data_IF_177790345891
#
_entry.id   IF_177790345891
#
_cell.length_a   1.000
_cell.length_b   1.000
_cell.length_c   1.000
_cell.angle_alpha   90.00
_cell.angle_beta   90.00
_cell.angle_gamma   90.00
#
_symmetry.space_group_name_H-M   'P 1'
#
loop_
_entity.id
_entity.type
_entity.pdbx_description
1 polymer ?
#
# COMPACT_ATOMS: atom_id res chain seq x y z
N UNK A 1 14.25 -3.89 -53.48
CA UNK A 1 13.58 -5.28 -52.34
C UNK A 1 12.59 -5.63 -53.02
N UNK A 2 12.69 -7.45 -52.60
CA UNK A 2 11.71 -7.97 -53.17
C UNK A 2 10.70 -7.89 -53.04
N UNK A 3 9.34 -7.84 -54.08
CA UNK A 3 7.95 -7.97 -53.57
C UNK A 3 7.48 -8.47 -52.45
N UNK A 4 8.03 -9.77 -52.43
CA UNK A 4 8.09 -10.54 -51.58
C UNK A 4 8.09 -10.17 -49.97
N UNK A 5 9.53 -9.13 -49.65
CA UNK A 5 9.69 -8.88 -48.69
C UNK A 5 8.79 -7.75 -47.91
N UNK A 6 7.72 -6.75 -49.12
CA UNK A 6 6.95 -5.89 -48.93
C UNK A 6 6.06 -6.23 -48.12
N UNK A 7 4.91 -7.75 -48.98
CA UNK A 7 4.33 -8.20 -47.95
C UNK A 7 4.44 -9.30 -47.08
N UNK A 8 5.55 -9.73 -46.45
CA UNK A 8 5.84 -9.88 -45.18
C UNK A 8 5.90 -9.15 -44.01
N UNK A 9 6.53 -7.70 -44.53
CA UNK A 9 6.20 -6.08 -43.77
C UNK A 9 5.21 -5.56 -43.34
N UNK A 10 4.19 -5.66 -44.67
CA UNK A 10 2.94 -5.19 -44.61
C UNK A 10 2.05 -6.72 -43.72
N UNK A 11 2.13 -7.85 -44.16
CA UNK A 11 1.76 -8.95 -43.16
C UNK A 11 1.65 -8.91 -41.55
N UNK A 12 3.35 -8.60 -41.74
CA UNK A 12 3.54 -8.13 -39.84
C UNK A 12 3.01 -6.86 -39.43
N UNK A 13 2.63 -5.63 -40.13
CA UNK A 13 2.14 -4.27 -39.53
C UNK A 13 0.54 -4.60 -39.30
N UNK A 14 -0.20 -5.64 -40.28
CA UNK A 14 -1.40 -5.70 -39.69
C UNK A 14 -1.73 -6.61 -38.91
N UNK A 15 -0.86 -7.34 -38.53
CA UNK A 15 -0.94 -8.37 -37.02
C UNK A 15 -0.76 -7.46 -35.99
N UNK A 16 0.63 -6.60 -35.88
CA UNK A 16 0.35 -5.65 -34.62
C UNK A 16 -0.70 -4.71 -34.86
N UNK A 17 -1.20 -4.27 -36.03
CA UNK A 17 -2.42 -3.50 -35.39
C UNK A 17 -3.69 -4.16 -35.63
N UNK A 18 -3.88 -5.03 -35.44
CA UNK A 18 -4.89 -6.31 -35.24
C UNK A 18 -4.48 -6.43 -33.65
N UNK A 19 -3.86 -6.86 -33.58
CA UNK A 19 -3.43 -6.93 -31.65
C UNK A 19 -3.83 -5.85 -31.04
N UNK A 20 -3.26 -4.83 -31.62
CA UNK A 20 -3.33 -3.56 -30.36
C UNK A 20 -4.74 -2.76 -30.50
N UNK A 21 -5.64 -3.06 -31.74
CA UNK A 21 -7.21 -2.94 -31.57
C UNK A 21 -8.25 -3.96 -30.66
N UNK A 22 -7.56 -4.89 -30.55
CA UNK A 22 -8.28 -6.05 -29.98
C UNK A 22 -7.82 -5.94 -28.34
N UNK A 23 -6.66 -5.10 -27.93
CA UNK A 23 -6.58 -4.98 -26.51
C UNK A 23 -7.33 -3.44 -26.09
N UNK A 24 -7.46 -2.89 -26.92
CA UNK A 24 -8.29 -1.39 -27.03
C UNK A 24 -9.74 -2.16 -26.54
N UNK A 25 -10.25 -2.94 -27.46
CA UNK A 25 -11.78 -3.68 -27.38
C UNK A 25 -11.80 -4.50 -25.76
N UNK A 26 -11.16 -5.34 -25.54
CA UNK A 26 -11.26 -6.10 -24.06
C UNK A 26 -11.08 -4.98 -22.84
N UNK A 27 -10.42 -3.96 -23.48
CA UNK A 27 -10.20 -3.30 -21.78
C UNK A 27 -11.23 -2.16 -21.71
N UNK A 28 -11.79 -2.24 -22.85
CA UNK A 28 -12.98 -1.10 -22.40
C UNK A 28 -13.97 -2.00 -22.47
N UNK A 29 -14.29 -3.47 -22.60
CA UNK A 29 -15.59 -3.98 -22.45
C UNK A 29 -15.22 -4.26 -20.87
N UNK A 30 -13.99 -4.50 -20.50
CA UNK A 30 -13.93 -4.63 -19.39
C UNK A 30 -14.56 -3.30 -18.21
N UNK A 31 -13.83 -2.31 -18.55
CA UNK A 31 -14.23 -0.78 -17.70
C UNK A 31 -15.67 -0.77 -18.09
N UNK A 32 -16.56 -0.84 -19.32
CA UNK A 32 -17.92 -0.48 -19.16
C UNK A 32 -18.60 -2.00 -18.49
N UNK A 33 -18.06 -3.15 -18.23
CA UNK A 33 -18.82 -3.98 -17.30
C UNK A 33 -18.87 -3.53 -16.08
N UNK A 34 -17.27 -3.12 -15.55
CA UNK A 34 -17.09 -3.01 -14.37
C UNK A 34 -18.01 -1.63 -14.00
N UNK A 35 -18.08 -1.29 -14.45
CA UNK A 35 -19.07 0.40 -13.93
C UNK A 35 -20.77 0.14 -13.59
N UNK A 36 -20.75 -0.82 -14.62
CA UNK A 36 -22.22 -1.69 -14.15
C UNK A 36 -22.72 -2.91 -12.97
N UNK A 37 -21.62 -3.59 -13.24
CA UNK A 37 -21.85 -4.79 -12.25
C UNK A 37 -20.58 -5.06 -11.14
N UNK A 38 -19.71 -4.56 -11.04
CA UNK A 38 -18.45 -4.58 -10.40
C UNK A 38 -17.69 -5.33 -10.74
N UNK A 39 -16.73 -5.59 -9.75
CA UNK A 39 -15.50 -6.99 -10.42
C UNK A 39 -15.98 -8.36 -10.46
N UNK A 40 -16.90 -8.59 -9.77
CA UNK A 40 -17.32 -10.38 -9.86
C UNK A 40 -18.45 -10.47 -10.17
N UNK A 41 -19.41 -9.12 -10.72
CA UNK A 41 -20.63 -9.25 -11.59
C UNK A 41 -20.68 -10.22 -12.61
N UNK A 42 -21.63 -10.33 -13.06
CA UNK A 42 -22.14 -11.77 -14.40
C UNK A 42 -21.82 -10.94 -15.56
N UNK A 43 -21.06 -11.86 -15.78
CA UNK A 43 -20.18 -12.08 -16.77
C UNK A 43 -19.03 -11.15 -17.10
N UNK A 44 -18.49 -10.89 -15.86
CA UNK A 44 -17.26 -10.47 -15.84
C UNK A 44 -15.83 -11.73 -15.86
N UNK A 45 -16.32 -12.63 -15.19
CA UNK A 45 -15.29 -14.02 -15.75
C UNK A 45 -15.14 -14.39 -17.15
N UNK A 46 -16.50 -14.53 -17.50
CA UNK A 46 -16.62 -14.85 -19.11
C UNK A 46 -15.44 -14.07 -19.57
N UNK A 47 -15.87 -12.33 -19.46
CA UNK A 47 -14.86 -11.61 -20.58
C UNK A 47 -13.58 -11.84 -20.31
N UNK A 48 -12.90 -11.85 -18.75
CA UNK A 48 -11.62 -12.08 -18.31
C UNK A 48 -11.04 -13.29 -19.09
N UNK A 49 -11.75 -14.51 -18.70
CA UNK A 49 -11.44 -15.43 -19.66
C UNK A 49 -11.03 -15.13 -21.03
N UNK A 50 -11.80 -14.74 -21.58
CA UNK A 50 -11.79 -14.64 -23.21
C UNK A 50 -10.53 -13.77 -23.32
N UNK A 51 -10.22 -12.69 -22.43
CA UNK A 51 -9.49 -11.69 -23.03
C UNK A 51 -8.12 -12.26 -22.27
N UNK A 52 -8.01 -13.21 -21.19
CA UNK A 52 -6.89 -14.07 -21.08
C UNK A 52 -6.65 -14.74 -22.39
N UNK A 53 -7.36 -15.41 -22.84
CA UNK A 53 -6.71 -16.42 -23.91
C UNK A 53 -6.17 -15.74 -25.27
N UNK A 54 -6.71 -14.51 -25.39
CA UNK A 54 -6.43 -13.69 -26.18
C UNK A 54 -5.04 -12.72 -26.17
N UNK A 55 -4.84 -12.48 -24.84
CA UNK A 55 -3.37 -11.59 -24.30
C UNK A 55 -3.77 -12.00 -22.98
N UNK A 56 -2.40 -13.27 -23.04
CA UNK A 56 -2.18 -14.26 -21.46
C UNK A 56 -1.21 -13.11 -20.79
N UNK A 57 -0.36 -12.34 -21.43
CA UNK A 57 0.39 -11.31 -21.02
C UNK A 57 0.02 -9.72 -20.42
N UNK A 58 -0.75 -9.66 -20.57
CA UNK A 58 -1.81 -8.21 -20.65
C UNK A 58 -1.86 -7.90 -19.33
N UNK A 59 -1.06 -6.61 -18.40
CA UNK A 59 -1.03 -6.90 -17.31
C UNK A 59 -2.81 -5.84 -16.97
N UNK A 60 -3.00 -5.19 -17.89
CA UNK A 60 -4.48 -4.98 -17.53
C UNK A 60 -5.82 -5.94 -17.19
N UNK A 61 -5.22 -7.44 -18.16
CA UNK A 61 -6.29 -8.55 -17.99
C UNK A 61 -5.81 -9.12 -16.60
N UNK A 62 -4.81 -9.27 -16.44
CA UNK A 62 -3.91 -9.63 -14.81
C UNK A 62 -4.76 -8.59 -13.70
N UNK A 63 -4.57 -7.63 -13.96
CA UNK A 63 -5.01 -6.80 -12.82
C UNK A 63 -6.56 -7.06 -12.92
N UNK A 64 -7.69 -7.06 -13.58
CA UNK A 64 -8.73 -7.56 -13.62
C UNK A 64 -9.16 -9.03 -13.01
N UNK A 65 -8.24 -9.92 -13.65
CA UNK A 65 -8.35 -11.56 -12.80
C UNK A 65 -8.15 -11.08 -11.53
N UNK A 66 -7.19 -10.64 -11.16
CA UNK A 66 -6.83 -10.04 -9.69
C UNK A 66 -8.19 -9.81 -8.92
N UNK A 67 -8.64 -8.92 -9.53
CA UNK A 67 -9.76 -7.79 -8.56
C UNK A 67 -10.94 -9.34 -8.28
N UNK A 68 -11.25 -9.84 -9.70
CA UNK A 68 -12.10 -10.73 -9.58
C UNK A 68 -12.39 -11.69 -8.42
N UNK A 69 -10.97 -12.37 -8.80
CA UNK A 69 -11.05 -13.50 -7.50
C UNK A 69 -10.97 -12.40 -5.94
N UNK A 70 -10.23 -11.79 -6.13
CA UNK A 70 -10.00 -10.62 -4.20
C UNK A 70 -11.31 -10.38 -4.10
N UNK A 71 -12.31 -10.09 -5.02
CA UNK A 71 -13.64 -9.44 -4.85
C UNK A 71 -14.32 -10.76 -3.95
N UNK A 72 -14.38 -12.24 -4.90
CA UNK A 72 -15.20 -13.35 -4.52
C UNK A 72 -14.10 -14.07 -2.96
N UNK A 73 -12.98 -13.84 -2.97
CA UNK A 73 -12.87 -13.77 -1.80
C UNK A 73 -12.85 -13.50 -0.52
N UNK A 74 -13.04 -12.14 -0.95
CA UNK A 74 -14.12 -11.33 0.70
C UNK A 74 -15.24 -11.76 0.77
N UNK A 75 -15.01 -11.68 1.99
CA UNK A 75 -16.37 -11.95 2.81
C UNK A 75 -16.37 -10.98 4.15
N UNK A 76 -17.20 -10.62 5.18
CA UNK A 76 -16.95 -10.11 6.38
C UNK A 76 -17.53 -11.14 7.48
N UNK A 77 -16.82 -10.94 8.50
CA UNK A 77 -17.20 -11.41 9.60
C UNK A 77 -17.17 -10.77 10.97
N UNK A 78 -18.28 -10.42 12.07
CA UNK A 78 -18.30 -9.61 13.12
C UNK A 78 -17.35 -10.37 14.71
N UNK A 79 -16.35 -9.63 14.75
CA UNK A 79 -15.80 -9.81 16.15
C UNK A 79 -15.53 -9.57 17.21
N UNK A 80 -15.65 -9.95 18.21
CA UNK A 80 -16.14 -9.04 19.74
C UNK A 80 -14.31 -9.30 19.89
N UNK A 81 -14.04 -7.83 20.86
CA UNK A 81 -12.60 -7.35 20.91
C UNK A 81 -13.09 -6.92 22.60
N UNK A 82 -11.78 -6.68 23.86
CA UNK A 82 -12.09 -6.08 25.03
C UNK A 82 -11.21 -4.53 24.62
N UNK A 83 -10.80 -4.24 23.66
CA UNK A 83 -10.54 -3.09 23.22
C UNK A 83 -11.10 -1.96 22.26
N UNK A 84 -11.38 -0.52 22.92
CA UNK A 84 -12.01 0.57 22.21
C UNK A 84 -11.46 0.59 21.02
N UNK A 85 -10.34 0.48 20.25
CA UNK A 85 -9.18 0.29 18.82
C UNK A 85 -8.84 -1.13 18.16
N UNK A 86 -9.69 -1.60 17.29
CA UNK A 86 -8.88 -2.63 16.90
C UNK A 86 -8.36 -2.53 15.37
N UNK A 87 -7.13 -2.29 15.29
CA UNK A 87 -6.92 -2.51 13.28
C UNK A 87 -7.11 -1.10 13.10
N UNK A 88 -7.00 -0.06 14.26
CA UNK A 88 -7.35 1.31 13.72
C UNK A 88 -8.27 1.66 13.46
N UNK A 89 -9.59 1.23 13.69
CA UNK A 89 -10.83 0.82 13.86
C UNK A 89 -11.46 0.73 14.85
N UNK A 90 -12.89 1.75 14.97
CA UNK A 90 -13.68 2.16 16.17
C UNK A 90 -14.70 1.67 16.46
N UNK A 91 -15.41 0.55 17.00
CA UNK A 91 -16.84 -0.38 16.98
C UNK A 91 -17.66 0.20 16.91
N UNK A 92 -18.20 -0.70 15.87
CA UNK A 92 -19.65 -0.38 15.37
C UNK A 92 -20.61 -0.54 16.32
N UNK A 93 -20.31 -1.44 17.11
CA UNK A 93 -21.43 -1.64 18.40
C UNK A 93 -20.49 -1.87 20.36
N UNK A 94 -20.81 -1.19 20.58
CA UNK A 94 -20.42 -1.97 22.31
C UNK A 94 -21.75 -2.54 23.46
N UNK A 95 -21.60 -3.34 24.02
CA UNK A 95 -22.46 -3.87 24.61
C UNK A 95 -21.55 -4.47 26.03
N UNK A 96 -22.10 -4.39 27.07
CA UNK A 96 -22.07 -4.91 28.41
C UNK A 96 -22.03 -6.11 28.37
N UNK A 97 -21.60 -7.18 28.91
CA UNK A 97 -21.27 -8.65 29.09
C UNK A 97 -21.85 -8.78 30.51
N UNK A 98 -22.14 -9.98 31.20
CA UNK A 98 -23.02 -10.49 32.47
C UNK A 98 -22.29 -10.17 33.55
N UNK A 99 -20.64 -9.59 33.51
CA UNK A 99 -19.72 -9.05 34.50
C UNK A 99 -20.39 -7.18 34.52
N UNK A 100 -20.67 -6.78 33.58
CA UNK A 100 -20.82 -5.52 33.03
C UNK A 100 -19.43 -4.50 32.48
N UNK A 101 -18.92 -5.67 31.72
CA UNK A 101 -17.68 -5.06 31.32
C UNK A 101 -18.13 -5.02 29.56
N UNK A 102 -17.47 -3.75 29.36
CA UNK A 102 -17.71 -2.98 27.79
C UNK A 102 -16.87 -4.30 26.47
N UNK A 103 -18.08 -5.45 25.86
CA UNK A 103 -17.95 -5.74 25.01
C UNK A 103 -17.49 -5.08 23.55
N UNK A 104 -16.62 -4.56 22.66
CA UNK A 104 -16.57 -3.95 21.26
C UNK A 104 -16.96 -4.62 20.42
N UNK A 105 -17.23 -4.63 19.77
CA UNK A 105 -17.84 -5.92 18.14
C UNK A 105 -17.15 -4.82 16.61
N UNK A 106 -16.51 -5.49 16.16
CA UNK A 106 -15.97 -4.57 14.63
C UNK A 106 -16.13 -5.72 13.84
N UNK A 107 -16.74 -5.31 13.02
CA UNK A 107 -16.77 -5.33 11.30
C UNK A 107 -15.31 -5.85 11.03
N UNK A 108 -14.60 -7.30 10.32
CA UNK A 108 -13.53 -7.19 9.80
C UNK A 108 -13.42 -8.48 8.39
N UNK A 109 -13.00 -8.08 7.39
CA UNK A 109 -12.77 -9.05 6.06
C UNK A 109 -12.33 -10.48 6.53
N UNK A 110 -12.73 -11.26 5.87
CA UNK A 110 -12.43 -12.33 6.06
C UNK A 110 -12.35 -13.18 4.67
N UNK A 111 -11.51 -14.18 4.34
CA UNK A 111 -11.13 -14.57 3.09
C UNK A 111 -11.12 -15.93 2.72
N UNK A 112 -11.57 -16.59 1.52
CA UNK A 112 -11.68 -17.45 1.30
C UNK A 112 -9.91 -17.73 0.32
N UNK A 113 -9.33 -18.26 1.14
CA UNK A 113 -7.80 -19.03 1.20
C UNK A 113 -7.08 -19.46 -0.49
N UNK A 114 -8.32 -19.85 -0.95
CA UNK A 114 -8.35 -20.46 -2.32
C UNK A 114 -8.15 -19.54 -3.27
N UNK A 115 -9.51 -18.37 -2.96
CA UNK A 115 -9.59 -17.57 -4.03
C UNK A 115 -8.31 -16.73 -3.64
N UNK A 116 -8.12 -16.38 -2.51
CA UNK A 116 -7.13 -15.01 -2.48
C UNK A 116 -5.69 -15.30 -2.73
N UNK A 117 -5.33 -16.84 -2.87
CA UNK A 117 -4.42 -17.34 -3.81
C UNK A 117 -4.72 -17.52 -5.38
N UNK A 118 -5.53 -17.42 -5.68
CA UNK A 118 -5.74 -17.57 -7.60
C UNK A 118 -5.31 -16.26 -7.47
N UNK A 119 -6.05 -14.93 -6.49
CA UNK A 119 -5.44 -13.70 -6.80
C UNK A 119 -4.38 -13.04 -6.84
N UNK A 120 -3.62 -13.50 -5.69
CA UNK A 120 -2.00 -13.24 -5.92
C UNK A 120 -1.27 -13.89 -7.08
N UNK A 121 -2.05 -14.74 -7.70
CA UNK A 121 -0.91 -15.56 -8.47
C UNK A 121 -0.93 -14.67 -9.85
N UNK A 122 -2.33 -14.11 -9.70
CA UNK A 122 -2.73 -12.97 -11.14
C UNK A 122 -1.91 -12.26 -10.93
N UNK A 123 -1.38 -11.31 -9.57
CA UNK A 123 -0.87 -10.27 -9.51
C UNK A 123 0.86 -10.66 -9.65
N UNK A 124 1.40 -11.97 -9.20
CA UNK A 124 2.62 -12.21 -9.41
C UNK A 124 2.95 -13.05 -10.93
N UNK A 125 2.32 -13.29 -11.86
CA UNK A 125 2.28 -13.04 -13.16
C UNK A 125 2.26 -12.14 -13.40
N UNK A 126 1.49 -10.83 -13.47
CA UNK A 126 2.07 -9.29 -13.87
C UNK A 126 2.92 -9.13 -13.71
N UNK A 127 3.55 -9.55 -12.44
CA UNK A 127 4.74 -8.91 -11.93
C UNK A 127 5.97 -8.80 -12.39
N UNK A 128 5.99 -10.36 -13.15
CA UNK A 128 6.92 -11.31 -14.02
C UNK A 128 7.03 -10.47 -15.35
N UNK A 129 5.76 -10.14 -15.86
CA UNK A 129 5.83 -9.71 -17.50
C UNK A 129 6.18 -8.29 -17.07
N UNK A 130 5.75 -7.34 -16.03
CA UNK A 130 6.44 -5.98 -16.14
C UNK A 130 6.14 -5.79 -15.05
N UNK A 131 7.85 -6.12 -14.44
CA UNK A 131 8.55 -6.27 -12.71
C UNK A 131 8.78 -4.66 -11.98
N UNK A 132 8.81 -3.49 -12.94
CA UNK A 132 8.51 -1.96 -12.86
C UNK A 132 7.08 -1.31 -12.60
N UNK A 133 6.89 -2.13 -12.86
CA UNK A 133 4.68 -1.11 -12.23
C UNK A 133 4.90 -1.36 -10.70
N UNK A 134 4.38 0.00 -9.89
CA UNK A 134 4.40 0.18 -8.70
C UNK A 134 3.45 -0.31 -8.60
N UNK A 135 2.23 0.12 -9.25
CA UNK A 135 0.65 0.13 -9.09
C UNK A 135 0.64 -1.80 -8.83
N UNK A 136 0.85 -2.66 -9.69
CA UNK A 136 0.75 -3.83 -9.66
C UNK A 136 1.20 -4.34 -8.73
N UNK A 137 2.60 -3.61 -7.86
CA UNK A 137 3.30 -4.28 -6.82
C UNK A 137 2.55 -3.57 -5.03
N UNK A 138 2.22 -2.96 -5.33
CA UNK A 138 0.99 -2.21 -4.46
C UNK A 138 0.00 -2.79 -3.99
N UNK A 139 -1.02 -3.30 -5.12
CA UNK A 139 -1.99 -4.27 -4.87
C UNK A 139 -1.52 -5.32 -4.16
N UNK A 140 -0.50 -5.91 -4.36
CA UNK A 140 0.48 -6.97 -4.05
C UNK A 140 0.32 -6.82 -2.22
N UNK A 141 0.83 -5.82 -1.80
CA UNK A 141 1.23 -5.46 -0.78
C UNK A 141 0.31 -4.98 -0.08
N UNK A 142 -1.05 -4.28 -0.41
CA UNK A 142 -2.46 -3.75 -0.40
C UNK A 142 -3.03 -5.02 0.04
N UNK A 143 -3.14 -6.60 -0.36
CA UNK A 143 -3.67 -7.17 -0.56
C UNK A 143 -3.09 -7.80 0.89
N UNK A 144 -2.19 -7.99 1.15
CA UNK A 144 -1.47 -8.93 2.08
C UNK A 144 -2.13 -8.17 3.43
N UNK A 145 -1.62 -6.82 3.00
CA UNK A 145 -1.75 -5.86 4.56
C UNK A 145 -3.37 -5.93 4.81
N UNK A 146 -4.34 -6.02 4.12
CA UNK A 146 -5.59 -6.38 4.39
C UNK A 146 -6.12 -8.11 4.75
N UNK A 147 -5.09 -9.06 4.06
CA UNK A 147 -5.40 -10.30 4.50
C UNK A 147 -4.86 -10.46 6.42
N UNK A 148 -3.52 -10.09 6.47
CA UNK A 148 -2.92 -10.15 7.83
C UNK A 148 -3.84 -9.36 9.22
N UNK A 149 -4.29 -8.33 8.45
CA UNK A 149 -4.84 -8.17 10.03
C UNK A 149 -3.89 -7.54 11.00
N UNK A 150 -3.33 -6.60 10.43
CA UNK A 150 -2.27 -6.04 11.50
C UNK A 150 -1.16 -7.01 12.32
N UNK A 151 -0.98 -8.62 11.93
CA UNK A 151 0.25 -9.40 11.39
C UNK A 151 0.85 -9.09 10.34
N UNK A 152 1.75 -8.05 9.78
CA UNK A 152 2.26 -8.06 8.26
C UNK A 152 3.71 -7.74 8.25
N UNK A 153 3.83 -9.17 8.20
CA UNK A 153 4.97 -10.42 7.88
C UNK A 153 5.43 -9.85 6.30
N UNK A 154 3.98 -10.67 5.83
CA UNK A 154 4.14 -10.38 4.03
C UNK A 154 3.88 -8.94 3.87
N UNK A 155 3.33 -8.45 4.22
CA UNK A 155 3.57 -6.86 3.70
C UNK A 155 4.39 -6.32 3.96
N UNK A 156 4.84 -6.16 4.67
CA UNK A 156 6.91 -5.42 5.33
C UNK A 156 7.66 -6.07 3.95
N UNK A 157 7.43 -7.58 3.89
CA UNK A 157 8.71 -8.25 3.06
C UNK A 157 7.85 -7.83 1.54
N UNK A 158 7.36 -7.62 1.33
CA UNK A 158 6.76 -7.01 -0.30
C UNK A 158 7.08 -5.61 -0.09
N UNK A 159 7.06 -4.94 0.62
CA UNK A 159 7.25 -3.46 0.66
C UNK A 159 8.33 -2.88 0.84
N UNK A 160 10.04 -3.93 1.69
CA UNK A 160 10.97 -3.84 1.86
C UNK A 160 11.47 -4.02 0.42
N UNK A 161 11.11 -5.28 -0.36
CA UNK A 161 11.48 -6.13 -1.36
C UNK A 161 11.78 -4.57 -3.02
N UNK A 162 10.32 -3.87 -2.61
CA UNK A 162 9.88 -2.97 -3.23
C UNK A 162 10.89 -1.65 -3.30
N UNK A 163 11.05 -1.32 -2.19
CA UNK A 163 12.10 -0.46 -1.89
C UNK A 163 13.62 -0.48 -1.93
N UNK A 164 14.50 -2.03 -1.98
CA UNK A 164 15.06 -2.30 -2.73
C UNK A 164 15.24 -2.34 -3.56
N UNK A 165 14.53 -2.86 -4.86
CA UNK A 165 14.51 -3.13 -5.86
C UNK A 165 14.29 -1.90 -7.10
N UNK A 166 13.27 -0.75 -6.65
CA UNK A 166 13.31 0.80 -6.71
C UNK A 166 14.78 1.29 -6.72
N UNK A 167 15.06 1.41 -5.88
CA UNK A 167 16.51 2.18 -5.17
C UNK A 167 17.95 1.78 -5.76
N UNK A 168 17.33 0.47 -6.27
CA UNK A 168 18.95 -0.20 -6.64
C UNK A 168 18.64 -0.68 -8.06
N UNK A 169 17.76 -0.70 -8.75
CA UNK A 169 17.73 -0.85 -9.80
C UNK A 169 17.93 0.84 -11.48
N UNK A 170 18.35 0.53 -12.50
CA UNK A 170 18.54 1.43 -13.30
C UNK A 170 16.39 1.65 -13.91
N UNK A 171 15.83 0.40 -13.84
CA UNK A 171 14.84 0.62 -14.81
C UNK A 171 13.95 1.93 -14.53
N UNK A 172 12.98 2.20 -15.10
CA UNK A 172 12.00 3.32 -15.32
C UNK A 172 10.67 2.75 -14.56
N UNK A 173 10.51 2.94 -13.41
CA UNK A 173 9.72 2.97 -12.73
C UNK A 173 8.09 3.16 -13.32
N UNK A 174 6.98 2.45 -13.54
CA UNK A 174 5.43 3.35 -13.87
C UNK A 174 4.75 2.83 -12.82
N UNK A 175 3.55 4.40 -12.85
CA UNK A 175 2.67 3.69 -11.99
C UNK A 175 1.14 4.04 -12.92
N UNK A 176 0.35 3.36 -12.55
CA UNK A 176 -0.71 3.21 -13.41
C UNK A 176 -1.86 4.01 -12.30
N UNK A 177 -2.44 4.86 -12.36
CA UNK A 177 -3.33 5.16 -11.19
C UNK A 177 -4.85 4.68 -11.24
N UNK A 178 -5.63 4.10 -12.29
CA UNK A 178 -7.06 3.30 -12.40
C UNK A 178 -6.11 2.65 -14.11
N UNK A 179 -7.89 1.78 -14.18
CA UNK A 179 -7.84 1.44 -15.67
C UNK A 179 -8.16 2.27 -16.98
N UNK A 180 -8.48 3.33 -16.49
CA UNK A 180 -8.72 4.33 -17.84
C UNK A 180 -7.64 5.63 -18.07
N UNK A 181 -6.22 5.17 -17.14
CA UNK A 181 -5.38 6.37 -16.59
C UNK A 181 -3.95 5.62 -18.32
N UNK A 182 -3.23 6.62 -18.39
CA UNK A 182 -1.90 5.55 -19.18
C UNK A 182 -0.60 5.87 -17.98
N UNK A 183 -0.03 4.77 -17.93
CA UNK A 183 1.30 4.70 -17.42
C UNK A 183 1.80 6.13 -16.96
N UNK A 184 2.38 6.55 -16.33
CA UNK A 184 3.34 7.56 -15.73
C UNK A 184 4.86 7.29 -15.05
N UNK A 185 6.02 8.00 -15.10
CA UNK A 185 7.78 7.60 -14.64
C UNK A 185 7.45 7.95 -13.37
N UNK A 186 7.98 7.77 -12.55
CA UNK A 186 7.61 7.92 -10.94
C UNK A 186 9.13 8.32 -10.50
N UNK A 187 8.99 9.33 -10.11
CA UNK A 187 10.14 9.77 -9.35
C UNK A 187 10.85 9.10 -7.99
N UNK A 188 11.94 9.33 -7.37
CA UNK A 188 12.30 9.30 -6.62
C UNK A 188 11.84 9.85 -4.77
N UNK A 189 11.19 11.16 -5.75
CA UNK A 189 10.47 12.42 -4.75
C UNK A 189 8.86 11.34 -4.50
N UNK A 190 8.29 11.33 -5.75
CA UNK A 190 7.20 10.63 -5.34
C UNK A 190 7.28 8.87 -4.29
N UNK A 191 7.96 8.71 -5.03
CA UNK A 191 8.18 7.14 -4.49
C UNK A 191 8.40 7.26 -3.22
N UNK A 192 9.28 8.28 -2.05
CA UNK A 192 9.81 8.78 -1.13
C UNK A 192 8.17 8.86 -0.32
N UNK A 193 7.66 10.00 -0.97
CA UNK A 193 5.80 10.37 -0.63
C UNK A 193 4.99 8.90 -0.54
N UNK A 194 4.97 8.46 -1.53
CA UNK A 194 4.03 6.77 -1.05
C UNK A 194 5.03 5.93 0.08
N UNK A 195 5.95 5.77 0.39
CA UNK A 195 6.36 5.14 1.52
C UNK A 195 6.14 5.85 2.46
N UNK A 196 5.73 7.25 2.52
CA UNK A 196 5.17 7.78 3.86
C UNK A 196 3.89 7.57 4.35
N UNK A 197 3.57 7.29 3.05
CA UNK A 197 2.07 6.51 3.52
C UNK A 197 1.58 5.22 4.12
N UNK A 198 2.70 4.03 3.41
CA UNK A 198 2.88 3.28 3.96
C UNK A 198 3.62 2.98 5.61
N UNK A 199 4.61 3.74 5.85
CA UNK A 199 4.50 4.34 7.30
C UNK A 199 3.22 4.80 8.15
N UNK A 200 2.22 5.68 7.85
CA UNK A 200 0.90 5.96 8.03
C UNK A 200 0.55 4.85 8.18
N UNK A 201 0.01 4.21 7.27
CA UNK A 201 -0.61 3.23 7.32
C UNK A 201 -0.42 1.67 8.53
N UNK A 202 0.82 1.56 8.50
CA UNK A 202 1.25 0.45 9.56
C UNK A 202 1.25 1.46 10.53
N UNK A 203 1.77 2.36 11.31
CA UNK A 203 1.46 3.24 12.44
C UNK A 203 0.20 3.32 13.11
N UNK A 204 -1.08 3.35 11.88
CA UNK A 204 -2.64 3.51 12.11
C UNK A 204 -3.23 2.01 12.76
N UNK A 205 -2.78 0.71 12.15
CA UNK A 205 -2.70 -0.68 12.73
C UNK A 205 -3.17 -0.42 13.99
N UNK A 206 -1.87 0.01 14.43
CA UNK A 206 -1.31 0.43 15.92
C UNK A 206 -1.11 -1.58 16.91
N UNK A 207 -1.00 -2.33 16.11
CA UNK A 207 -0.59 -3.84 16.60
C UNK A 207 1.13 -3.59 16.37
N UNK A 208 1.66 -4.37 17.89
CA UNK A 208 2.89 -4.70 17.93
C UNK A 208 3.48 -4.98 16.64
N UNK A 209 3.52 -5.99 15.83
CA UNK A 209 3.93 -6.10 14.55
C UNK A 209 3.97 -5.05 13.89
N UNK A 210 2.69 -4.27 13.32
CA UNK A 210 2.82 -2.81 12.73
C UNK A 210 3.69 -1.88 13.03
N UNK A 211 3.77 -1.33 14.04
CA UNK A 211 4.69 -0.58 14.94
C UNK A 211 5.97 -0.96 14.47
N UNK A 212 6.49 -2.49 14.46
CA UNK A 212 7.56 -3.10 14.36
C UNK A 212 8.36 -2.55 12.33
N UNK A 213 6.80 -2.39 11.50
CA UNK A 213 7.24 -2.27 10.42
C UNK A 213 6.99 -0.95 10.16
N UNK A 214 6.14 -0.32 10.98
CA UNK A 214 6.85 1.42 10.72
C UNK A 214 8.12 1.58 11.10
N UNK A 215 8.90 0.76 11.70
CA UNK A 215 9.97 0.97 12.52
C UNK A 215 11.42 1.17 10.92
N UNK A 216 11.02 -1.07 10.96
CA UNK A 216 11.70 -1.13 9.54
C UNK A 216 11.66 0.12 8.43
N UNK A 217 10.64 0.08 7.57
CA UNK A 217 10.27 0.52 6.58
C UNK A 217 10.78 2.03 6.80
N UNK A 218 10.69 3.13 8.37
CA UNK A 218 11.08 4.18 8.30
C UNK A 218 13.01 4.32 8.22
N UNK A 219 13.41 3.61 8.73
CA UNK A 219 14.90 3.03 8.85
C UNK A 219 15.13 2.42 7.64
N UNK A 220 14.76 1.71 6.71
CA UNK A 220 14.95 1.94 5.16
C UNK A 220 15.04 2.93 4.31
N UNK A 221 14.04 3.62 4.71
CA UNK A 221 13.52 4.58 3.81
C UNK A 221 14.64 5.66 4.19
N UNK A 222 15.58 6.06 5.46
CA UNK A 222 16.03 6.92 6.31
C UNK A 222 17.57 6.59 6.15
N UNK A 223 17.67 5.04 4.92
CA UNK A 223 19.19 5.33 4.73
C UNK A 223 19.26 5.64 3.87
N UNK A 224 18.40 5.97 2.37
CA UNK A 224 18.19 6.49 1.36
C UNK A 224 18.31 7.92 1.17
N UNK A 225 17.14 8.03 1.95
CA UNK A 225 16.33 9.91 2.49
C UNK A 225 16.88 10.34 3.20
N UNK A 226 18.47 10.59 3.47
CA UNK A 226 19.17 11.05 4.65
C UNK A 226 18.68 12.05 5.16
N UNK A 227 18.16 13.26 4.59
CA UNK A 227 17.84 14.33 4.66
C UNK A 227 16.15 14.06 4.83
N UNK A 228 15.40 13.76 5.36
CA UNK A 228 14.16 13.37 4.76
C UNK A 228 13.79 13.59 6.41
N UNK A 229 13.33 14.77 7.05
CA UNK A 229 12.97 15.05 8.09
C UNK A 229 11.59 13.82 8.56
N UNK A 230 10.83 13.28 7.96
CA UNK A 230 9.42 12.87 8.33
C UNK A 230 9.58 11.19 9.07
N UNK A 231 11.05 10.71 7.66
CA UNK A 231 11.35 9.02 8.43
C UNK A 231 12.12 9.18 9.43
N UNK A 232 12.67 10.11 9.97
CA UNK A 232 13.23 10.75 10.87
C UNK A 232 12.61 11.00 12.01
N UNK A 233 11.46 11.57 12.40
CA UNK A 233 10.65 11.68 12.96
C UNK A 233 9.82 10.68 13.28
N UNK A 234 9.26 9.94 12.42
CA UNK A 234 8.83 8.34 12.26
C UNK A 234 9.12 7.24 13.44
N UNK A 235 10.83 6.88 13.03
CA UNK A 235 11.58 6.30 14.10
C UNK A 235 11.35 6.92 15.55
N UNK A 236 11.54 8.83 15.74
CA UNK A 236 10.70 9.13 17.08
C UNK A 236 9.68 8.64 17.42
N UNK A 237 8.61 8.43 16.75
CA UNK A 237 7.17 8.19 17.44
C UNK A 237 6.78 6.52 17.06
N UNK A 238 7.84 6.05 16.99
CA UNK A 238 7.92 4.49 16.86
C UNK A 238 8.77 4.41 18.24
N UNK A 239 9.52 4.79 18.92
CA UNK A 239 9.89 5.06 20.54
C UNK A 239 9.17 6.11 21.13
N UNK A 240 8.61 6.95 20.81
CA UNK A 240 7.55 8.00 21.87
C UNK A 240 6.27 6.68 21.93
N UNK A 241 5.35 5.91 21.19
CA UNK A 241 4.27 5.46 21.23
C UNK A 241 4.44 3.48 21.52
N UNK A 242 5.41 2.83 20.81
CA UNK A 242 5.32 1.70 21.01
C UNK A 242 6.85 0.93 22.08
N UNK A 243 7.47 1.81 22.42
CA UNK A 243 8.52 1.37 23.26
C UNK A 243 8.41 2.49 24.49
N UNK A 244 7.83 3.80 24.46
CA UNK A 244 7.77 4.74 25.82
C UNK A 244 9.16 5.25 25.82
N UNK A 245 10.20 4.84 25.38
CA UNK A 245 11.16 5.50 24.99
C UNK A 245 11.52 6.88 24.83
N UNK A 246 10.88 7.83 25.62
CA UNK A 246 10.22 9.68 25.70
C UNK A 246 11.99 9.97 25.01
N UNK A 247 13.10 9.75 26.12
CA UNK A 247 14.35 9.97 26.02
C UNK A 247 14.82 9.95 24.50
N UNK A 248 14.89 8.71 23.86
CA UNK A 248 14.89 8.11 22.86
C UNK A 248 14.39 8.87 21.43
N UNK A 249 13.03 9.00 21.65
CA UNK A 249 11.61 9.46 20.98
C UNK A 249 12.44 11.14 20.65
N UNK A 250 12.90 11.74 21.52
CA UNK A 250 13.35 13.18 21.84
C UNK A 250 14.54 13.18 20.69
N UNK A 251 15.69 12.79 20.67
CA UNK A 251 16.53 12.74 19.99
C UNK A 251 16.12 12.82 18.78
N UNK A 252 15.52 11.71 17.95
CA UNK A 252 15.04 12.10 16.66
C UNK A 252 14.25 12.63 16.75
N UNK A 253 13.23 13.43 17.10
CA UNK A 253 12.41 14.82 16.92
C UNK A 253 13.58 15.67 17.05
N UNK A 254 14.37 15.85 17.79
CA UNK A 254 15.12 17.44 17.88
C UNK A 254 16.37 16.84 16.14
N UNK A 255 16.32 15.65 15.36
CA UNK A 255 17.38 15.80 14.40
C UNK A 255 16.13 15.83 13.56
N UNK A 256 15.03 15.76 13.39
CA UNK A 256 13.84 15.82 12.49
C UNK A 256 13.64 17.52 12.39
N UNK A 257 13.53 18.00 13.75
CA UNK A 257 13.17 19.45 13.43
C UNK A 257 14.14 20.22 13.17
N UNK A 258 15.61 20.07 13.56
CA UNK A 258 16.58 20.38 12.86
C UNK A 258 16.76 20.69 11.12
N UNK A 259 16.02 19.78 10.17
CA UNK A 259 15.76 19.55 8.61
C UNK A 259 14.35 20.48 8.45
N UNK A 260 13.51 19.95 9.45
CA UNK A 260 12.53 21.06 9.19
C UNK A 260 11.67 21.47 10.85
N UNK A 261 11.95 22.79 10.75
CA UNK A 261 12.24 23.39 11.93
C UNK A 261 10.62 23.76 12.30
N UNK A 262 10.00 23.72 11.77
CA UNK A 262 7.66 24.01 11.56
C UNK A 262 7.38 23.25 11.25
N UNK A 263 7.73 21.72 11.82
CA UNK A 263 6.63 20.48 11.25
C UNK A 263 6.01 20.37 12.83
N UNK A 264 4.75 20.48 12.39
CA UNK A 264 3.82 20.99 13.48
C UNK A 264 3.88 19.25 14.53
N UNK A 265 3.32 18.21 13.47
CA UNK A 265 3.10 17.06 14.06
C UNK A 265 4.60 16.68 14.99
N UNK A 266 5.79 16.81 14.22
CA UNK A 266 7.21 16.72 15.12
C UNK A 266 7.53 17.49 16.28
N UNK A 267 6.75 18.48 16.43
CA UNK A 267 6.77 19.77 17.66
C UNK A 267 5.65 19.19 18.67
N UNK A 268 4.69 18.68 18.54
CA UNK A 268 3.23 18.01 18.61
C UNK A 268 3.70 17.04 19.34
N UNK A 269 4.52 15.82 19.13
CA UNK A 269 4.91 14.75 19.25
C UNK A 269 6.29 14.64 20.51
N UNK A 270 7.12 15.95 20.28
CA UNK A 270 8.24 16.16 20.89
C UNK A 270 7.98 16.72 22.29
N UNK A 271 6.66 17.59 21.99
CA UNK A 271 6.18 17.77 23.78
C UNK A 271 5.42 17.24 24.47
N UNK A 272 4.68 16.17 23.99
CA UNK A 272 4.28 14.86 24.43
C UNK A 272 5.24 14.00 25.47
N UNK A 273 6.58 13.84 24.60
CA UNK A 273 7.48 13.04 25.06
C UNK A 273 8.39 13.83 26.73
N UNK A 274 7.96 15.63 26.55
CA UNK A 274 8.65 16.42 27.17
C UNK A 274 7.82 16.45 28.33
N UNK A 275 6.79 16.19 27.89
CA UNK A 275 5.49 15.94 29.37
C UNK A 275 5.81 14.76 30.18
N UNK A 276 5.76 13.56 29.46
CA UNK A 276 6.16 12.31 29.54
C UNK A 276 7.06 12.28 30.64
N UNK A 277 8.36 12.86 30.14
CA UNK A 277 9.63 13.09 31.10
C UNK A 277 9.57 14.20 32.28
N UNK A 278 8.37 14.94 32.92
CA UNK A 278 8.09 15.70 33.50
C UNK A 278 8.92 16.40 33.21
N UNK A 279 9.71 17.27 31.96
CA UNK A 279 10.70 17.86 31.68
C UNK A 279 10.31 19.45 31.36
N UNK A 280 10.48 20.23 32.19
CA UNK A 280 9.67 21.50 31.92
C UNK A 280 10.67 22.16 31.07
N UNK A 281 11.82 22.49 30.84
CA UNK A 281 12.77 22.70 30.16
C UNK A 281 12.04 22.86 28.55
N UNK A 282 12.27 21.19 28.12
CA UNK A 282 12.04 21.17 27.20
C UNK A 282 10.53 21.28 26.54
N UNK A 283 9.50 21.44 27.95
CA UNK A 283 8.44 21.49 27.48
C UNK A 283 8.46 22.62 26.49
N UNK A 284 8.70 23.80 27.52
CA UNK A 284 9.37 25.29 27.63
C UNK A 284 9.26 25.37 25.84
N UNK A 285 10.40 24.52 25.46
CA UNK A 285 11.42 24.97 24.22
C UNK A 285 9.64 25.03 22.96
N UNK A 286 9.61 23.59 23.31
CA UNK A 286 8.37 22.76 21.79
C UNK A 286 7.44 23.89 22.51
N UNK A 287 6.58 24.30 23.10
CA UNK A 287 5.38 25.24 23.16
C UNK A 287 6.03 26.44 22.52
N UNK A 288 7.37 27.09 22.75
CA UNK A 288 7.25 28.59 21.74
C UNK A 288 7.87 27.37 20.36
N UNK A 289 8.56 26.82 19.80
CA UNK A 289 8.18 26.20 18.85
C UNK A 289 7.04 26.41 18.08
N UNK A 290 5.94 25.65 19.00
CA UNK A 290 4.41 25.38 18.34
C UNK A 290 3.36 26.74 18.32
N UNK A 291 4.02 28.31 18.73
CA UNK A 291 3.50 28.91 18.98
C UNK A 291 4.21 30.09 17.48
N UNK A 292 5.43 29.57 17.23
CA UNK A 292 5.64 30.18 15.83
C UNK A 292 5.23 29.79 14.77
#
# INVERSE_FOLDING_TARGET
MSMRKVIYVLMALVFSVATHAQSVDYLRRYNALLDRVGYAGVGMETLIDNWSKAEPESVDMLQARFYFYLTKAQGTEVVPRSEANYLGSTPFLTLKDSAGVDVHYYEVLKYDETLFVDALEALDKAIEVCPNRLDVRFLKANAYMSYERGEIDFTLSNVLGLVHDFMTSEAKWQYKEDSKSEPYIVSQEEFSDMMKDYCYNFFYLGTPSSYQAFLKLSQRMNSYFKKDADFIGNIGSYYLVAEKDYKTALKYYDKSLKLQPDNKSIINNALIAARKLKNTKLEKKYLKMKEN
#
